data_IF_506024922246
#
_entry.id   IF_506024922246
#
_cell.length_a   1.000
_cell.length_b   1.000
_cell.length_c   1.000
_cell.angle_alpha   90.00
_cell.angle_beta   90.00
_cell.angle_gamma   90.00
#
_symmetry.space_group_name_H-M   'P 1'
#
loop_
_entity.id
_entity.type
_entity.pdbx_description
1 polymer ?
#
# COMPACT_ATOMS: atom_id res chain seq x y z
N UNK A 1 35.48 -27.54 -19.68
CA UNK A 1 35.13 -25.79 -19.63
C UNK A 1 33.72 -25.70 -19.95
N UNK A 2 33.27 -25.75 -21.40
CA UNK A 2 32.10 -25.32 -21.24
C UNK A 2 30.82 -26.19 -20.90
N UNK A 3 31.09 -27.41 -19.74
CA UNK A 3 30.11 -27.75 -19.05
C UNK A 3 29.68 -26.85 -17.60
N UNK A 4 31.17 -26.45 -17.00
CA UNK A 4 30.87 -25.42 -16.17
C UNK A 4 30.02 -24.36 -16.75
N UNK A 5 30.21 -23.46 -17.59
CA UNK A 5 29.84 -22.48 -18.47
C UNK A 5 28.01 -22.82 -18.76
N UNK A 6 27.60 -24.15 -18.90
CA UNK A 6 26.28 -24.36 -18.63
C UNK A 6 25.83 -24.26 -17.38
N UNK A 7 26.68 -25.24 -16.59
CA UNK A 7 25.97 -25.38 -15.26
C UNK A 7 26.11 -23.66 -14.61
N UNK A 8 26.40 -22.89 -14.97
CA UNK A 8 26.41 -21.38 -14.20
C UNK A 8 25.18 -20.89 -14.40
N UNK A 9 25.46 -20.77 -16.06
CA UNK A 9 23.92 -20.50 -16.95
C UNK A 9 22.66 -20.99 -16.18
N UNK A 10 22.35 -21.92 -15.85
CA UNK A 10 21.21 -22.62 -15.36
C UNK A 10 21.28 -22.29 -13.67
N UNK A 11 22.31 -22.13 -12.98
CA UNK A 11 22.54 -21.12 -11.94
C UNK A 11 21.84 -19.91 -11.95
N UNK A 12 22.19 -19.02 -12.60
CA UNK A 12 21.97 -17.81 -12.99
C UNK A 12 20.76 -17.49 -13.58
N UNK A 13 19.68 -18.82 -14.08
CA UNK A 13 18.34 -18.54 -14.41
C UNK A 13 17.63 -18.82 -13.66
N UNK A 14 17.81 -19.95 -12.62
CA UNK A 14 17.28 -20.05 -11.46
C UNK A 14 17.46 -19.47 -10.28
N UNK A 15 18.11 -18.45 -10.27
CA UNK A 15 18.16 -17.27 -9.39
C UNK A 15 17.82 -16.31 -9.70
N UNK A 16 17.43 -15.95 -10.71
CA UNK A 16 16.57 -14.64 -11.71
C UNK A 16 15.39 -14.97 -11.34
N UNK A 17 15.17 -16.14 -12.06
CA UNK A 17 13.45 -16.74 -12.04
C UNK A 17 13.05 -17.14 -10.38
N UNK A 18 13.65 -16.94 -9.41
CA UNK A 18 13.36 -16.90 -7.72
C UNK A 18 13.17 -15.22 -7.65
N UNK A 19 14.18 -14.75 -7.84
CA UNK A 19 14.02 -13.04 -7.59
C UNK A 19 12.84 -12.68 -8.29
N UNK A 20 12.56 -12.94 -9.52
CA UNK A 20 11.43 -12.25 -10.31
C UNK A 20 9.97 -13.03 -9.39
N UNK A 21 10.34 -14.09 -9.09
CA UNK A 21 8.77 -14.94 -8.59
C UNK A 21 8.66 -13.74 -6.89
N UNK A 22 9.91 -13.75 -6.30
CA UNK A 22 9.25 -12.88 -4.79
C UNK A 22 8.97 -11.39 -5.39
N UNK A 23 9.64 -10.89 -6.13
CA UNK A 23 8.82 -9.40 -6.69
C UNK A 23 7.75 -9.24 -7.05
N UNK A 24 7.24 -10.27 -7.77
CA UNK A 24 5.85 -10.45 -8.33
C UNK A 24 5.20 -10.50 -6.96
N UNK A 25 5.25 -11.15 -6.30
CA UNK A 25 4.92 -11.59 -5.23
C UNK A 25 4.55 -9.81 -4.07
N UNK A 26 5.63 -9.69 -3.65
CA UNK A 26 5.43 -8.53 -3.28
C UNK A 26 4.75 -7.43 -3.71
N UNK A 27 4.50 -7.20 -5.21
CA UNK A 27 3.78 -6.34 -6.66
C UNK A 27 2.86 -6.42 -5.85
N UNK A 28 1.91 -7.73 -5.93
CA UNK A 28 0.33 -8.37 -5.18
C UNK A 28 0.12 -8.09 -4.36
N UNK A 29 1.00 -8.11 -3.30
CA UNK A 29 0.47 -7.49 -2.03
C UNK A 29 0.43 -6.33 -2.02
N UNK A 30 1.02 -5.35 -2.38
CA UNK A 30 1.28 -3.38 -2.35
C UNK A 30 0.03 -3.27 -3.33
N UNK A 31 -0.39 -4.10 -4.83
CA UNK A 31 -1.77 -3.58 -5.42
C UNK A 31 -2.87 -4.05 -4.47
N UNK A 32 -2.55 -4.85 -3.82
CA UNK A 32 -3.96 -5.01 -2.81
C UNK A 32 -4.10 -4.23 -1.76
N UNK A 33 -3.33 -4.31 -0.98
CA UNK A 33 -3.12 -3.17 0.05
C UNK A 33 -3.60 -1.45 -0.27
N UNK A 34 -2.96 -1.23 -1.88
CA UNK A 34 -3.22 0.24 -2.09
C UNK A 34 -4.62 -0.14 -2.13
N UNK A 35 -5.18 -0.77 -3.51
CA UNK A 35 -6.45 -1.00 -3.47
C UNK A 35 -7.74 -0.90 -2.42
N UNK A 36 -7.50 -1.47 -1.37
CA UNK A 36 -8.37 -1.55 -0.23
C UNK A 36 -8.10 -0.12 0.77
N UNK A 37 -6.82 0.51 0.73
CA UNK A 37 -6.18 1.93 0.94
C UNK A 37 -7.00 2.56 0.06
N UNK A 38 -7.06 3.08 -0.96
CA UNK A 38 -8.39 4.17 -1.69
C UNK A 38 -9.63 3.64 -1.71
N UNK A 39 -10.24 2.69 -1.38
CA UNK A 39 -11.54 2.51 -0.95
C UNK A 39 -11.73 3.44 0.40
N UNK A 40 -11.04 2.71 1.11
CA UNK A 40 -11.47 3.37 2.96
C UNK A 40 -10.96 4.38 2.69
N UNK A 41 -9.64 5.43 2.16
CA UNK A 41 -9.84 6.90 2.02
C UNK A 41 -10.65 7.67 1.16
N UNK A 42 -10.84 6.91 0.14
CA UNK A 42 -12.35 7.15 -0.70
C UNK A 42 -13.81 7.35 0.13
N UNK A 43 -14.17 6.25 0.51
CA UNK A 43 -15.34 6.33 1.82
C UNK A 43 -15.54 7.77 3.08
N UNK A 44 -13.93 7.73 3.13
CA UNK A 44 -14.16 8.97 4.64
C UNK A 44 -13.82 10.08 4.18
N UNK A 45 -13.97 10.29 2.75
CA UNK A 45 -13.77 11.96 2.14
C UNK A 45 -14.89 12.44 1.43
N UNK A 46 -15.37 11.35 1.09
CA UNK A 46 -17.31 11.09 0.29
C UNK A 46 -17.96 12.24 1.17
N UNK A 47 -18.47 12.61 2.65
CA UNK A 47 -19.40 13.11 2.99
C UNK A 47 -18.60 14.73 3.32
N UNK A 48 -17.44 14.72 3.10
CA UNK A 48 -16.95 16.13 3.61
C UNK A 48 -16.60 16.85 1.50
N UNK A 49 -16.41 15.76 0.56
CA UNK A 49 -16.81 16.43 -0.26
C UNK A 49 -18.29 16.87 -0.22
N UNK A 50 -19.04 16.26 -0.36
CA UNK A 50 -20.32 16.53 -0.58
C UNK A 50 -20.41 17.99 0.23
N UNK A 51 -20.09 18.61 1.65
CA UNK A 51 -20.10 19.51 2.05
C UNK A 51 -19.54 20.82 1.60
N UNK A 52 -18.11 20.28 1.38
CA UNK A 52 -17.54 21.68 0.72
C UNK A 52 -18.22 21.94 -0.50
N UNK A 53 -19.07 21.28 -1.93
CA UNK A 53 -19.63 21.34 -2.40
C UNK A 53 -20.94 21.89 -2.53
N UNK A 54 -21.25 21.93 -1.21
CA UNK A 54 -22.66 22.02 -0.51
C UNK A 54 -23.01 23.82 -0.82
N UNK A 55 -23.99 24.34 -1.34
CA UNK A 55 -23.84 25.67 -1.03
C UNK A 55 -24.37 26.94 -0.02
N UNK A 56 -24.47 25.97 0.88
CA UNK A 56 -24.95 26.31 2.38
C UNK A 56 -23.63 26.37 2.85
N UNK A 57 -23.98 28.14 3.51
CA UNK A 57 -22.44 28.43 4.64
C UNK A 57 -22.53 27.52 5.64
N UNK A 58 -23.17 27.26 6.11
CA UNK A 58 -23.41 26.29 7.81
C UNK A 58 -22.71 25.13 7.63
N UNK A 59 -23.18 24.21 6.11
CA UNK A 59 -22.84 22.85 5.87
C UNK A 59 -20.87 23.01 5.04
N UNK A 60 -20.37 24.11 4.23
CA UNK A 60 -19.19 24.17 4.19
C UNK A 60 -17.87 24.32 5.45
N UNK A 61 -18.63 25.74 6.71
CA UNK A 61 -18.10 25.97 7.75
C UNK A 61 -18.06 24.37 8.62
N UNK A 62 -18.82 23.18 8.56
CA UNK A 62 -19.27 22.17 9.00
C UNK A 62 -17.80 21.20 8.41
N UNK A 63 -18.05 20.96 7.05
CA UNK A 63 -17.09 20.25 6.28
C UNK A 63 -15.74 21.06 6.86
N UNK A 64 -15.08 21.77 6.95
CA UNK A 64 -13.75 22.34 7.38
C UNK A 64 -13.34 21.62 8.60
N UNK A 65 -14.18 21.58 9.57
CA UNK A 65 -14.17 21.04 10.84
C UNK A 65 -13.76 19.46 10.40
N UNK A 66 -14.84 18.80 9.79
CA UNK A 66 -14.44 17.52 9.11
C UNK A 66 -13.37 17.10 8.56
N UNK A 67 -13.08 17.83 7.83
CA UNK A 67 -11.75 17.82 6.70
C UNK A 67 -10.49 17.40 7.64
N UNK A 68 -9.92 18.53 8.95
CA UNK A 68 -9.37 18.53 9.72
C UNK A 68 -9.22 16.76 10.31
N UNK A 69 -10.26 16.55 10.44
CA UNK A 69 -10.73 14.84 11.72
C UNK A 69 -10.70 14.30 10.84
N UNK A 70 -10.68 14.18 9.40
CA UNK A 70 -10.35 13.74 8.50
C UNK A 70 -8.76 13.41 7.97
N UNK A 71 -8.42 14.25 7.59
CA UNK A 71 -7.04 14.34 7.65
C UNK A 71 -6.20 13.74 8.83
N UNK A 72 -6.28 13.43 9.83
CA UNK A 72 -5.60 13.04 11.07
C UNK A 72 -5.82 11.57 10.90
N UNK A 73 -7.28 11.39 10.70
CA UNK A 73 -7.66 10.10 10.63
C UNK A 73 -6.85 9.33 9.58
N UNK A 74 -6.74 10.39 7.98
CA UNK A 74 -5.34 9.39 7.51
C UNK A 74 -4.28 8.97 7.70
N UNK A 75 -4.04 10.51 8.10
CA UNK A 75 -2.70 10.16 8.82
C UNK A 75 -2.42 9.05 9.65
N UNK A 76 -2.72 9.05 10.64
CA UNK A 76 -2.69 7.79 11.61
C UNK A 76 -2.75 6.34 10.84
N UNK A 77 -3.92 6.52 9.85
CA UNK A 77 -4.01 5.04 8.52
C UNK A 77 -2.32 4.77 8.28
N UNK A 78 -2.44 5.95 7.66
CA UNK A 78 -1.01 5.91 7.27
C UNK A 78 0.15 5.31 7.72
N UNK A 79 0.53 5.45 9.17
CA UNK A 79 1.38 4.78 9.93
C UNK A 79 1.31 3.62 10.73
N UNK A 80 -0.52 3.78 10.92
CA UNK A 80 -0.43 2.25 11.04
C UNK A 80 -0.56 1.12 10.35
N UNK A 81 -0.88 1.47 8.65
CA UNK A 81 -0.61 0.64 7.61
C UNK A 81 1.09 0.17 7.45
N UNK A 82 1.86 1.25 7.55
CA UNK A 82 3.21 1.36 7.07
C UNK A 82 3.86 0.18 8.15
N UNK A 83 3.43 0.17 9.61
CA UNK A 83 3.76 -0.51 10.90
C UNK A 83 3.37 -1.90 10.49
N UNK A 84 1.76 -2.39 9.99
CA UNK A 84 1.62 -3.26 9.72
C UNK A 84 2.60 -3.86 8.45
N UNK A 85 2.67 -3.36 7.35
CA UNK A 85 3.14 -3.55 6.78
C UNK A 85 4.80 -3.72 6.83
N UNK A 86 5.26 -3.40 7.90
CA UNK A 86 6.93 -3.58 8.30
C UNK A 86 6.85 -4.97 8.77
N UNK A 87 5.94 -5.36 9.84
CA UNK A 87 5.84 -6.46 10.59
C UNK A 87 5.26 -7.68 9.53
N UNK A 88 4.48 -7.55 8.67
CA UNK A 88 4.30 -8.43 7.52
C UNK A 88 5.64 -8.83 6.46
N UNK A 89 6.69 -8.02 6.44
CA UNK A 89 7.32 -7.83 5.12
C UNK A 89 8.58 -8.52 6.09
N UNK A 90 8.97 -8.03 7.47
CA UNK A 90 10.06 -8.51 8.31
C UNK A 90 9.74 -10.23 8.49
N UNK A 91 8.33 -10.56 8.92
CA UNK A 91 7.71 -11.91 9.09
C UNK A 91 8.51 -12.60 7.65
N UNK A 92 8.00 -12.28 6.45
CA UNK A 92 8.19 -13.04 5.14
C UNK A 92 9.93 -13.30 5.08
N UNK A 93 10.74 -12.16 5.39
CA UNK A 93 12.23 -12.21 5.00
C UNK A 93 12.64 -12.91 6.12
N UNK A 94 12.29 -12.97 7.66
CA UNK A 94 13.04 -13.22 8.89
C UNK A 94 12.14 -14.85 8.87
N UNK A 95 11.26 -15.34 8.79
CA UNK A 95 10.31 -16.36 8.62
C UNK A 95 9.97 -16.67 10.51
N UNK A 96 10.66 -16.07 10.93
CA UNK A 96 9.64 -15.66 12.42
C UNK A 96 9.03 -14.76 12.88
#
# INVERSE_FOLDING_TARGET
>A
MVINAIHILSVINAVSTDTQQISAMINRVYAVVASISAVLIGLLWIPIAIGYFSTDENRKFEARTRTKNALIGTLIYIFAMSGALYAVLNYIITGA
#
